data_IF_483217869494
#
_entry.id   IF_483217869494
#
_cell.length_a   1.000
_cell.length_b   1.000
_cell.length_c   1.000
_cell.angle_alpha   90.00
_cell.angle_beta   90.00
_cell.angle_gamma   90.00
#
_symmetry.space_group_name_H-M   'P 1'
#
loop_
_entity.id
_entity.type
_entity.pdbx_description
1 polymer ?
#
# COMPACT_ATOMS: atom_id res chain seq x y z
N UNK A 1 7.64 -5.06 2.54
CA UNK A 1 7.58 -4.81 4.61
C UNK A 1 6.48 -4.06 5.16
N UNK A 2 7.12 -2.97 4.76
CA UNK A 2 6.01 -1.65 5.43
C UNK A 2 4.61 -1.86 5.50
N UNK A 3 4.00 -2.37 4.25
CA UNK A 3 2.76 -2.33 4.11
C UNK A 3 1.64 -3.12 5.23
N UNK A 4 2.62 -4.74 5.40
CA UNK A 4 2.49 -5.74 6.10
C UNK A 4 2.35 -5.64 7.61
N UNK A 5 3.46 -4.47 7.92
CA UNK A 5 3.77 -4.34 9.44
C UNK A 5 2.52 -3.20 9.93
N UNK A 6 2.01 -2.58 8.56
CA UNK A 6 1.28 -1.31 8.79
C UNK A 6 -0.17 -2.36 9.37
N UNK A 7 -0.74 -3.19 8.16
CA UNK A 7 -2.09 -4.07 8.51
C UNK A 7 -2.20 -5.36 9.51
N UNK A 8 -0.64 -5.29 9.69
CA UNK A 8 -0.92 -6.09 11.22
C UNK A 8 -1.13 -5.31 13.01
N UNK A 9 -0.20 -4.41 12.23
CA UNK A 9 -0.58 -3.27 13.72
C UNK A 9 -2.10 -2.51 13.55
N UNK A 10 -3.09 -2.19 12.36
CA UNK A 10 -3.87 -1.78 12.25
C UNK A 10 -5.05 -2.60 12.66
N UNK A 11 -4.43 -4.03 12.37
CA UNK A 11 -5.61 -5.12 12.81
C UNK A 11 -5.86 -5.51 14.92
N UNK A 12 -4.61 -4.08 15.65
CA UNK A 12 -4.86 -4.26 16.79
C UNK A 12 -5.19 -3.06 17.18
N UNK A 13 -5.07 -2.20 16.66
CA UNK A 13 -4.96 -0.42 16.93
C UNK A 13 -5.97 0.06 16.22
N UNK A 14 -7.61 -0.13 16.72
CA UNK A 14 -8.92 0.70 16.15
C UNK A 14 -8.63 2.21 16.07
N UNK A 15 -7.21 2.85 16.69
CA UNK A 15 -7.50 4.29 16.86
C UNK A 15 -6.51 4.92 15.40
N UNK A 16 -5.96 4.24 14.58
CA UNK A 16 -5.22 4.54 13.37
C UNK A 16 -6.69 4.80 12.26
N UNK A 17 -6.78 6.02 11.97
CA UNK A 17 -7.34 6.77 10.90
C UNK A 17 -7.68 5.82 9.66
N UNK A 18 -6.78 5.48 9.07
CA UNK A 18 -6.16 5.22 8.07
C UNK A 18 -5.05 4.90 7.67
N UNK A 19 -4.61 3.51 6.31
CA UNK A 19 -3.85 3.20 5.79
C UNK A 19 -3.73 3.22 4.24
N UNK A 20 -2.57 3.21 4.06
CA UNK A 20 -1.46 3.41 2.56
C UNK A 20 -0.80 2.22 2.58
N UNK A 21 -1.22 0.78 1.61
CA UNK A 21 -0.81 -0.62 1.55
C UNK A 21 -0.11 -0.95 0.69
N UNK A 22 1.41 -0.15 0.05
CA UNK A 22 2.09 -0.06 -1.12
C UNK A 22 2.42 -1.16 -1.26
N UNK A 23 2.14 -2.19 -2.01
CA UNK A 23 3.43 -3.64 -2.67
C UNK A 23 3.21 -4.74 -1.27
N UNK A 24 1.92 -5.07 -0.74
CA UNK A 24 2.22 -5.67 0.66
C UNK A 24 1.72 -6.97 -0.46
N UNK A 25 2.63 -8.02 0.23
CA UNK A 25 2.52 -9.78 0.53
C UNK A 25 1.68 -10.05 1.29
N UNK A 26 1.15 -10.94 1.15
CA UNK A 26 0.14 -12.22 1.45
C UNK A 26 0.65 -12.79 2.99
N UNK A 27 1.63 -13.26 2.57
CA UNK A 27 2.22 -14.48 3.38
C UNK A 27 3.64 -15.00 2.73
N UNK A 28 4.29 -14.82 3.86
CA UNK A 28 6.04 -14.56 3.81
C UNK A 28 6.76 -15.94 3.24
N UNK A 29 6.08 -17.28 3.49
CA UNK A 29 7.02 -18.47 2.99
C UNK A 29 6.06 -18.18 1.99
N UNK A 30 5.42 -18.24 1.33
CA UNK A 30 4.52 -18.27 -0.06
C UNK A 30 5.75 -17.24 -1.40
N UNK A 31 5.58 -16.05 -0.57
CA UNK A 31 6.79 -14.69 -0.78
C UNK A 31 8.21 -15.35 -1.28
N UNK A 32 8.42 -15.81 -0.09
CA UNK A 32 10.39 -16.59 0.23
C UNK A 32 10.35 -18.01 -1.11
N UNK A 33 9.34 -18.31 -1.28
CA UNK A 33 9.24 -19.64 -2.32
C UNK A 33 9.47 -18.89 -3.65
N UNK A 34 8.28 -18.00 -3.95
CA UNK A 34 8.53 -17.19 -5.12
C UNK A 34 9.88 -16.72 -5.74
N UNK A 35 10.50 -15.93 -4.85
CA UNK A 35 11.85 -15.00 -4.84
C UNK A 35 12.72 -15.99 -5.66
N UNK A 36 12.73 -17.43 -5.22
CA UNK A 36 13.39 -18.67 -5.72
C UNK A 36 13.40 -18.74 -7.13
N UNK A 37 12.29 -18.76 -7.19
CA UNK A 37 11.78 -19.46 -9.00
C UNK A 37 12.09 -17.93 -9.37
N UNK A 38 11.94 -16.73 -8.96
CA UNK A 38 12.48 -15.04 -9.71
C UNK A 38 13.82 -15.04 -10.17
N UNK A 39 14.61 -15.79 -9.03
CA UNK A 39 15.74 -15.92 -9.03
C UNK A 39 16.82 -16.93 -10.34
N UNK A 40 15.90 -17.49 -10.63
CA UNK A 40 16.48 -18.43 -11.12
C UNK A 40 17.11 -19.29 -11.00
N UNK A 41 17.04 -19.53 -9.55
CA UNK A 41 18.38 -20.70 -8.66
C UNK A 41 18.08 -21.93 -9.17
N UNK A 42 18.67 -22.62 -9.79
CA UNK A 42 18.72 -24.15 -10.21
C UNK A 42 18.99 -24.93 -9.04
N UNK A 43 18.12 -24.87 -8.16
CA UNK A 43 18.23 -26.27 -6.91
C UNK A 43 16.52 -27.15 -7.16
N UNK A 44 16.84 -28.12 -6.73
CA UNK A 44 15.33 -29.50 -6.31
C UNK A 44 14.83 -28.45 -5.42
N UNK A 45 13.21 -28.65 -5.32
CA UNK A 45 12.67 -27.57 -4.80
C UNK A 45 12.83 -28.33 -3.08
N UNK A 46 12.65 -29.74 -3.20
CA UNK A 46 13.13 -30.24 -1.65
C UNK A 46 14.42 -29.32 -0.66
N UNK A 47 15.08 -29.01 -1.45
CA UNK A 47 16.23 -28.17 -0.61
C UNK A 47 16.06 -26.90 -0.17
N UNK A 48 15.00 -26.60 -1.23
CA UNK A 48 14.59 -24.77 -1.25
C UNK A 48 13.50 -25.14 0.25
N UNK A 49 12.64 -25.91 0.65
CA UNK A 49 12.04 -26.02 1.52
C UNK A 49 13.05 -26.96 2.71
N UNK A 50 13.86 -27.47 2.65
CA UNK A 50 14.73 -27.79 3.67
C UNK A 50 15.57 -26.40 4.11
N UNK A 51 16.04 -25.72 3.65
CA UNK A 51 16.40 -24.11 3.65
C UNK A 51 15.55 -23.34 4.31
N UNK A 52 13.84 -23.11 4.09
CA UNK A 52 12.78 -22.39 4.74
C UNK A 52 12.95 -23.13 5.95
N UNK A 53 12.36 -24.20 6.23
CA UNK A 53 13.13 -25.00 7.41
C UNK A 53 13.82 -24.68 8.80
N UNK A 54 14.86 -24.84 7.92
CA UNK A 54 16.53 -24.47 9.20
C UNK A 54 15.98 -22.86 9.01
N UNK A 55 16.02 -22.25 8.51
CA UNK A 55 15.57 -20.25 8.74
C UNK A 55 14.62 -20.21 9.30
N UNK A 56 13.15 -20.95 9.28
CA UNK A 56 12.25 -20.91 10.09
C UNK A 56 12.56 -20.96 11.79
N UNK A 57 13.41 -22.18 11.79
CA UNK A 57 14.08 -22.90 13.26
C UNK A 57 15.07 -21.82 13.81
N UNK A 58 16.20 -21.01 12.65
CA UNK A 58 16.82 -20.00 13.16
C UNK A 58 15.97 -18.76 13.66
N UNK A 59 14.97 -18.26 13.13
CA UNK A 59 14.15 -16.95 13.52
C UNK A 59 13.20 -17.80 14.10
N UNK A 60 12.41 -18.93 14.62
CA UNK A 60 11.73 -18.90 15.89
C UNK A 60 12.64 -18.96 17.57
N UNK A 61 14.18 -19.04 16.82
CA UNK A 61 15.11 -19.45 18.44
C UNK A 61 15.66 -17.76 18.64
N UNK A 62 15.48 -17.33 17.80
CA UNK A 62 15.98 -15.62 17.69
C UNK A 62 15.24 -14.18 18.23
N UNK A 63 13.90 -15.01 17.22
CA UNK A 63 13.11 -13.52 16.97
C UNK A 63 11.62 -14.49 17.78
N UNK A 64 11.57 -14.68 18.51
CA UNK A 64 10.52 -15.83 19.37
C UNK A 64 9.08 -15.83 18.09
N UNK A 65 9.23 -15.53 17.13
CA UNK A 65 8.12 -16.05 15.99
C UNK A 65 8.50 -16.89 15.25
N UNK A 66 7.44 -17.23 14.77
CA UNK A 66 7.22 -18.28 13.34
C UNK A 66 6.78 -17.47 12.18
N UNK A 67 7.90 -18.12 11.17
CA UNK A 67 7.68 -17.56 9.62
C UNK A 67 6.18 -17.69 8.56
N UNK A 68 6.43 -19.01 9.34
CA UNK A 68 4.72 -19.35 8.98
C UNK A 68 3.57 -18.54 9.30
N UNK A 69 3.37 -18.03 10.60
CA UNK A 69 2.14 -17.14 11.42
C UNK A 69 2.12 -15.62 10.83
N UNK A 70 2.82 -15.06 9.56
CA UNK A 70 3.55 -14.16 8.99
C UNK A 70 2.06 -14.29 7.47
N UNK A 71 1.02 -14.26 7.66
CA UNK A 71 -0.05 -14.46 6.65
C UNK A 71 -1.29 -13.43 7.34
N UNK A 72 -0.89 -12.74 6.23
CA UNK A 72 -1.91 -11.20 6.46
C UNK A 72 -3.20 -11.71 6.45
N UNK A 73 -3.11 -12.73 5.05
CA UNK A 73 -5.06 -12.68 4.62
C UNK A 73 -6.09 -13.51 6.09
N UNK A 74 -5.12 -13.35 7.08
CA UNK A 74 -6.17 -13.93 8.54
C UNK A 74 -6.67 -12.96 9.43
N UNK A 75 -5.77 -11.45 9.06
CA UNK A 75 -5.91 -10.26 10.05
C UNK A 75 -6.90 -9.40 9.24
N UNK A 76 -6.49 -9.32 7.54
CA UNK A 76 -7.55 -8.49 6.60
C UNK A 76 -9.35 -8.40 7.10
N UNK A 77 -10.02 -9.76 7.54
CA UNK A 77 -11.41 -9.73 7.63
C UNK A 77 -12.14 -9.13 8.64
N UNK A 78 -10.54 -8.76 10.03
CA UNK A 78 -10.65 -8.10 11.09
C UNK A 78 -10.55 -6.53 11.00
N UNK A 79 -9.43 -6.18 10.05
CA UNK A 79 -9.22 -4.49 10.11
C UNK A 79 -10.30 -3.60 9.45
N UNK A 80 -10.76 -2.71 9.83
CA UNK A 80 -11.87 -2.04 9.35
C UNK A 80 -11.55 -0.52 9.23
N UNK A 81 -10.42 -0.38 9.32
CA UNK A 81 -9.39 1.38 8.87
C UNK A 81 -9.78 1.21 7.49
N UNK A 82 -9.91 2.51 7.02
CA UNK A 82 -9.96 2.41 6.05
C UNK A 82 -8.23 2.89 4.93
N UNK A 83 -8.34 1.93 4.11
CA UNK A 83 -7.07 1.72 3.43
C UNK A 83 -7.39 1.69 1.93
N UNK A 84 -6.12 2.33 1.56
CA UNK A 84 -5.48 2.68 -0.35
C UNK A 84 -4.73 1.53 -0.27
N UNK A 85 -4.83 0.75 -1.07
CA UNK A 85 -3.82 0.00 -1.45
C UNK A 85 -3.47 0.27 -2.83
N UNK A 86 -1.88 -0.17 -2.98
CA UNK A 86 -1.06 0.00 -4.64
C UNK A 86 -0.53 -1.00 -4.40
N UNK A 87 -0.27 -1.03 -6.02
CA UNK A 87 0.58 -2.33 -6.63
C UNK A 87 0.96 -2.43 -8.10
N UNK A 88 2.56 -2.16 -8.12
CA UNK A 88 2.78 -1.96 -9.79
C UNK A 88 2.68 -3.37 -10.46
N UNK A 89 2.24 -3.09 -11.48
CA UNK A 89 1.46 -4.44 -12.53
C UNK A 89 2.68 -5.07 -13.02
N UNK A 90 3.81 -4.59 -12.62
CA UNK A 90 4.95 -5.45 -13.58
C UNK A 90 6.34 -5.55 -12.08
N UNK A 91 5.43 -6.32 -10.87
CA UNK A 91 6.56 -6.38 -9.66
C UNK A 91 6.11 -7.94 -9.46
N UNK A 92 7.79 -8.34 -10.14
CA UNK A 92 8.24 -9.63 -9.86
C UNK A 92 8.57 -9.80 -8.36
N UNK A 93 8.97 -8.69 -7.75
CA UNK A 93 9.79 -9.34 -6.49
C UNK A 93 8.34 -9.58 -5.59
N UNK A 94 7.59 -9.01 -5.59
CA UNK A 94 5.95 -9.68 -4.75
C UNK A 94 5.40 -9.41 -5.90
N UNK A 95 4.62 -10.42 -6.46
CA UNK A 95 3.79 -10.41 -7.42
C UNK A 95 2.44 -9.83 -6.86
N UNK A 96 1.27 -9.80 -7.69
CA UNK A 96 0.47 -8.48 -7.84
C UNK A 96 -1.32 -9.70 -7.01
N UNK A 97 -0.84 -11.05 -6.76
CA UNK A 97 -1.74 -11.65 -6.72
C UNK A 97 -1.81 -11.72 -4.88
N UNK A 98 -0.50 -11.46 -4.41
CA UNK A 98 -0.75 -11.05 -3.02
C UNK A 98 -1.36 -9.83 -2.59
N UNK A 99 -1.00 -9.05 -3.28
CA UNK A 99 -2.49 -7.81 -2.81
C UNK A 99 -3.81 -7.84 -3.09
N UNK A 100 -3.89 -8.66 -4.50
CA UNK A 100 -5.36 -8.62 -4.54
C UNK A 100 -6.13 -9.72 -3.55
N UNK A 101 -5.22 -10.70 -3.31
CA UNK A 101 -5.82 -11.41 -2.32
C UNK A 101 -6.37 -10.94 -0.63
N UNK A 102 -5.08 -10.05 -0.57
CA UNK A 102 -5.26 -9.34 0.36
C UNK A 102 -6.61 -8.45 0.77
N UNK A 103 -6.47 -7.72 0.14
CA UNK A 103 -7.48 -6.69 -0.81
C UNK A 103 -8.95 -7.29 -0.78
N UNK A 104 -9.02 -8.26 -1.13
CA UNK A 104 -10.51 -9.35 -1.06
C UNK A 104 -10.63 -9.73 -0.24
N UNK A 105 -9.98 -10.41 0.74
CA UNK A 105 -10.11 -10.60 2.47
C UNK A 105 -10.77 -9.35 3.19
N UNK A 106 -9.80 -8.22 2.87
CA UNK A 106 -10.16 -6.81 3.48
C UNK A 106 -11.47 -6.53 4.19
N UNK A 107 -11.80 -6.10 5.08
CA UNK A 107 -13.34 -5.63 6.02
C UNK A 107 -13.63 -4.53 5.57
N UNK A 108 -12.68 -3.77 6.12
CA UNK A 108 -12.66 -1.89 6.24
C UNK A 108 -13.09 -1.82 4.44
N UNK A 109 -13.25 0.04 4.72
CA UNK A 109 -13.28 0.65 3.27
C UNK A 109 -11.78 0.42 2.45
N UNK A 110 -11.70 0.16 1.33
CA UNK A 110 -10.85 -0.58 0.66
C UNK A 110 -11.04 0.22 -0.87
N UNK A 111 -9.77 0.76 -1.42
CA UNK A 111 -9.68 0.92 -2.38
C UNK A 111 -8.30 0.22 -3.16
N UNK A 112 -8.05 -0.43 -4.41
CA UNK A 112 -7.20 -0.46 -5.08
C UNK A 112 -6.37 0.20 -6.05
N UNK A 113 -5.50 0.67 -6.54
CA UNK A 113 -4.88 0.92 -7.10
C UNK A 113 -3.81 0.35 -7.90
N UNK A 114 -4.06 0.13 -9.40
CA UNK A 114 -2.55 -0.78 -9.74
C UNK A 114 -2.03 0.16 -10.73
N UNK A 115 -0.73 0.25 -10.72
CA UNK A 115 0.48 1.49 -11.81
C UNK A 115 1.01 0.71 -12.36
N UNK A 116 1.58 1.49 -13.98
CA UNK A 116 2.99 0.63 -13.99
C UNK A 116 4.01 0.72 -14.03
N UNK A 117 4.75 -0.17 -13.27
CA UNK A 117 6.29 -0.33 -13.16
C UNK A 117 6.73 -1.69 -12.51
N UNK A 118 7.60 -1.79 -11.47
CA UNK A 118 8.30 -2.59 -10.83
C UNK A 118 8.16 -2.59 -9.17
N UNK A 119 8.58 -3.28 -8.36
CA UNK A 119 8.77 -3.56 -6.94
C UNK A 119 9.60 -2.05 -6.74
N UNK A 120 10.68 -1.68 -7.44
CA UNK A 120 11.77 -0.30 -6.82
C UNK A 120 11.33 0.90 -7.81
N UNK A 121 10.68 0.48 -8.68
CA UNK A 121 10.45 1.72 -9.53
C UNK A 121 9.53 3.14 -9.12
N UNK A 122 9.61 4.14 -9.22
CA UNK A 122 9.10 4.98 -8.63
C UNK A 122 7.25 5.03 -9.14
N UNK A 123 6.70 5.62 -8.32
CA UNK A 123 5.29 6.09 -8.28
C UNK A 123 4.67 6.38 -9.31
N UNK A 124 4.42 6.77 -9.82
CA UNK A 124 3.61 7.73 -10.84
C UNK A 124 2.75 8.67 -9.86
N UNK A 125 2.85 10.35 -10.39
CA UNK A 125 2.01 11.22 -9.96
C UNK A 125 0.94 10.81 -9.24
N UNK A 126 0.02 10.61 -9.99
CA UNK A 126 -1.72 10.24 -9.72
C UNK A 126 -2.17 9.24 -8.20
N UNK A 127 -0.10 8.40 -8.09
CA UNK A 127 -0.50 7.48 -7.16
C UNK A 127 -0.60 8.39 -5.91
N UNK A 128 0.78 9.28 -5.71
CA UNK A 128 1.36 10.13 -5.22
C UNK A 128 -0.21 11.23 -4.27
N UNK A 129 -0.90 11.23 -5.71
CA UNK A 129 -1.72 12.23 -5.82
C UNK A 129 -3.39 11.74 -5.01
N UNK A 130 -3.57 10.84 -5.27
CA UNK A 130 -4.26 9.80 -5.07
C UNK A 130 -4.10 9.03 -3.43
N UNK A 131 -2.96 9.17 -3.03
CA UNK A 131 -2.61 9.27 -2.20
C UNK A 131 -2.64 10.38 -0.36
N UNK A 132 -2.27 11.05 -1.38
CA UNK A 132 -2.77 13.17 -0.32
C UNK A 132 -3.81 12.97 -0.62
N UNK A 133 -4.84 12.55 -1.45
CA UNK A 133 -6.42 12.67 -1.12
C UNK A 133 -6.94 11.95 -0.48
N UNK A 134 -6.58 10.59 -0.23
CA UNK A 134 -7.06 9.61 0.91
C UNK A 134 -6.61 9.97 1.97
N UNK A 135 -5.49 10.60 2.31
CA UNK A 135 -5.51 10.75 3.44
C UNK A 135 -5.82 12.22 4.24
N UNK A 136 -6.25 13.56 3.09
CA UNK A 136 -7.05 14.66 3.33
C UNK A 136 -8.65 14.07 4.23
N UNK A 137 -8.69 13.35 3.24
CA UNK A 137 -10.25 12.83 3.90
C UNK A 137 -10.34 12.19 4.58
N UNK A 138 -9.36 11.19 5.33
CA UNK A 138 -9.37 10.39 6.26
C UNK A 138 -9.31 10.89 7.42
N UNK A 139 -8.15 12.22 7.35
CA UNK A 139 -7.40 12.26 8.36
C UNK A 139 -8.32 14.35 8.74
N UNK A 140 -9.34 14.55 7.81
CA UNK A 140 -9.35 15.56 7.95
C UNK A 140 -8.88 17.04 8.69
N UNK A 141 -7.73 17.15 8.24
CA UNK A 141 -6.99 18.21 8.62
C UNK A 141 -7.85 19.70 8.59
N UNK A 142 -7.48 20.31 9.59
CA UNK A 142 -8.24 21.61 9.81
C UNK A 142 -7.76 22.52 8.40
N UNK A 143 -8.89 23.74 8.45
CA UNK A 143 -9.42 24.14 6.59
C UNK A 143 -7.83 25.34 7.05
N UNK A 144 -7.11 25.63 5.86
CA UNK A 144 -6.19 26.38 5.77
C UNK A 144 -6.84 27.92 5.52
N UNK A 145 -6.59 28.78 6.45
CA UNK A 145 -6.49 30.34 6.55
C UNK A 145 -6.11 30.83 4.96
N UNK A 146 -6.71 31.50 4.44
CA UNK A 146 -6.94 31.70 2.50
C UNK A 146 -5.49 32.12 2.19
N UNK A 147 -4.64 32.81 3.45
CA UNK A 147 -3.60 33.30 3.42
C UNK A 147 -2.46 32.41 3.04
N UNK A 148 -2.51 31.45 3.62
CA UNK A 148 -1.66 30.69 3.47
C UNK A 148 -1.56 29.66 1.83
N UNK A 149 -2.47 29.28 1.09
CA UNK A 149 -2.97 28.77 0.07
C UNK A 149 -1.96 29.10 -0.83
N UNK A 150 -1.73 30.34 -1.00
CA UNK A 150 -0.57 31.13 -1.82
C UNK A 150 0.96 30.28 -1.98
N UNK A 151 1.21 29.95 -0.77
CA UNK A 151 2.77 29.34 -0.64
C UNK A 151 2.35 28.09 -0.63
N UNK A 152 1.20 27.40 -0.72
CA UNK A 152 1.20 25.89 -0.93
C UNK A 152 1.16 25.45 -2.35
N UNK A 153 0.59 26.26 -3.41
CA UNK A 153 0.30 26.13 -4.61
C UNK A 153 1.82 26.54 -5.36
N UNK A 154 2.88 27.48 -4.74
CA UNK A 154 3.70 27.57 -4.98
C UNK A 154 5.12 26.70 -4.65
N UNK A 155 4.53 25.48 -3.70
CA UNK A 155 5.62 24.41 -3.68
C UNK A 155 4.91 23.38 -4.32
N UNK A 156 3.57 23.13 -4.93
CA UNK A 156 3.50 22.03 -5.68
C UNK A 156 4.34 22.28 -7.86
N UNK A 157 4.03 23.67 -7.59
CA UNK A 157 4.41 24.45 -8.97
C UNK A 157 6.11 23.98 -8.92
N UNK A 158 6.56 23.92 -7.95
CA UNK A 158 7.90 24.14 -8.18
C UNK A 158 8.40 22.63 -8.18
N UNK A 159 7.59 21.43 -7.57
CA UNK A 159 8.15 20.06 -8.04
C UNK A 159 7.33 19.46 -9.58
N UNK A 160 6.50 20.03 -9.99
CA UNK A 160 5.91 19.78 -11.46
C UNK A 160 7.21 20.72 -12.43
N UNK A 161 8.28 20.65 -12.18
CA UNK A 161 9.52 21.49 -12.96
C UNK A 161 10.37 20.20 -14.42
N UNK A 162 9.22 18.79 -14.29
CA UNK A 162 10.14 18.37 -15.96
C UNK A 162 8.26 17.86 -16.15
N UNK A 163 7.97 18.00 -17.10
CA UNK A 163 7.35 17.43 -18.60
C UNK A 163 5.70 17.19 -18.47
N UNK A 164 4.98 17.83 -19.35
CA UNK A 164 3.89 18.06 -19.79
C UNK A 164 2.58 18.37 -18.48
N UNK A 165 2.07 19.68 -19.66
CA UNK A 165 0.76 20.52 -19.42
C UNK A 165 -0.51 19.83 -19.43
N UNK A 166 -1.31 19.27 -18.39
CA UNK A 166 -2.40 18.94 -18.68
C UNK A 166 -3.14 19.43 -17.66
N UNK A 167 -4.27 20.58 -17.80
CA UNK A 167 -5.11 21.39 -17.33
C UNK A 167 -6.10 20.62 -17.19
N UNK A 168 -6.69 20.36 -15.52
CA UNK A 168 -8.00 19.70 -15.17
C UNK A 168 -9.21 20.99 -15.02
N UNK A 169 -9.90 21.59 -15.48
CA UNK A 169 -10.66 22.24 -15.00
C UNK A 169 -11.72 21.61 -14.38
N UNK A 170 -11.46 22.68 -12.51
CA UNK A 170 -12.17 22.30 -11.46
C UNK A 170 -13.42 23.10 -11.73
N UNK A 171 -14.72 22.96 -12.42
CA UNK A 171 -15.49 23.55 -11.96
C UNK A 171 -16.34 22.98 -10.90
N UNK A 172 -16.39 24.04 -10.10
CA UNK A 172 -17.39 24.21 -8.61
C UNK A 172 -18.45 24.22 -9.27
N UNK A 173 -19.52 23.53 -8.93
CA UNK A 173 -20.65 23.61 -9.21
C UNK A 173 -21.37 24.48 -7.32
N UNK A 174 -21.77 25.48 -7.90
CA UNK A 174 -21.70 26.61 -6.25
C UNK A 174 -23.50 25.60 -6.29
N UNK A 175 -23.97 26.09 -5.19
CA UNK A 175 -25.41 25.50 -4.67
C UNK A 175 -26.12 26.82 -5.14
N UNK A 176 -27.57 26.00 -5.31
CA UNK A 176 -28.20 27.19 -5.60
C UNK A 176 -29.17 27.87 -4.42
N UNK A 177 -29.27 29.16 -4.27
CA UNK A 177 -30.15 29.78 -3.21
C UNK A 177 -31.54 29.17 -2.84
N UNK A 178 -31.92 28.99 -1.94
CA UNK A 178 -32.94 28.74 -1.32
C UNK A 178 -33.81 30.16 -1.21
N UNK A 179 -34.72 30.44 -1.95
CA UNK A 179 -35.91 31.21 -1.77
C UNK A 179 -37.28 30.71 -1.39
N UNK A 180 -37.95 31.54 -0.08
CA UNK A 180 -39.33 31.59 0.09
C UNK A 180 -40.12 30.26 -0.35
#
# INVERSE_FOLDING_TARGET
MGAVTSLLYGAEDPSIAGMVLDSAFSNLYELMLELVDVYKIRVPKFTVKMAVHYMRRVIQRRAKFDIMDLNVVQFAPKTFIPALFGHASSDVFIQSHHTDRIHQAYAGDKNLIKFDGDHNSARPQFYYDSVSIFFYNVLNPPQFPSACSNKLEKYYNRGAGTNEEVHPQLQLVSPMPQNQ
#
